data_IF_243435791576
#
_entry.id   IF_243435791576
#
_cell.length_a   1.000
_cell.length_b   1.000
_cell.length_c   1.000
_cell.angle_alpha   90.00
_cell.angle_beta   90.00
_cell.angle_gamma   90.00
#
_symmetry.space_group_name_H-M   'P 1'
#
loop_
_entity.id
_entity.type
_entity.pdbx_description
1 polymer ?
#
# COMPACT_ATOMS: atom_id res chain seq x y z
N UNK A 1 18.27 -18.30 -10.41
CA UNK A 1 18.31 -18.40 -11.92
C UNK A 1 19.59 -18.80 -12.83
N UNK A 2 19.60 -20.05 -13.10
CA UNK A 2 21.04 -20.11 -13.87
C UNK A 2 20.89 -19.77 -15.84
N UNK A 3 22.05 -18.95 -16.00
CA UNK A 3 21.84 -18.49 -17.24
C UNK A 3 22.20 -19.43 -18.48
N UNK A 4 20.85 -19.40 -19.51
CA UNK A 4 21.26 -20.26 -20.63
C UNK A 4 21.36 -19.02 -21.82
N UNK A 5 21.69 -20.00 -23.06
CA UNK A 5 21.92 -19.35 -24.33
C UNK A 5 20.71 -18.89 -24.81
N UNK A 6 19.59 -18.46 -24.30
CA UNK A 6 18.49 -18.22 -25.10
C UNK A 6 17.56 -17.55 -23.71
N UNK A 7 18.12 -17.55 -22.42
CA UNK A 7 17.22 -16.62 -21.37
C UNK A 7 18.23 -16.41 -20.58
N UNK A 8 18.89 -15.11 -20.59
CA UNK A 8 19.36 -14.19 -19.50
C UNK A 8 18.86 -14.37 -18.05
N UNK A 9 18.99 -14.07 -17.18
CA UNK A 9 18.28 -13.25 -16.38
C UNK A 9 17.70 -11.85 -16.74
N UNK A 10 18.24 -11.15 -17.39
CA UNK A 10 17.79 -9.75 -17.76
C UNK A 10 16.42 -9.90 -18.82
N UNK A 11 16.57 -10.95 -19.28
CA UNK A 11 15.02 -11.39 -20.37
C UNK A 11 13.91 -11.47 -19.45
N UNK A 12 14.54 -12.89 -18.74
CA UNK A 12 12.99 -13.27 -17.91
C UNK A 12 12.70 -11.92 -16.91
N UNK A 13 13.46 -11.22 -16.36
CA UNK A 13 13.14 -10.24 -16.05
C UNK A 13 12.26 -9.44 -16.54
N UNK A 14 12.68 -8.88 -17.82
CA UNK A 14 12.22 -7.72 -18.40
C UNK A 14 10.47 -8.56 -19.13
N UNK A 15 10.28 -10.07 -19.02
CA UNK A 15 9.06 -10.62 -19.13
C UNK A 15 8.52 -10.59 -18.48
N UNK A 16 8.86 -10.36 -17.12
CA UNK A 16 7.76 -10.39 -15.50
C UNK A 16 7.66 -9.29 -16.12
N UNK A 17 8.08 -8.10 -15.69
CA UNK A 17 8.37 -6.97 -15.58
C UNK A 17 6.84 -6.29 -16.81
N UNK A 18 6.65 -6.93 -17.81
CA UNK A 18 6.32 -6.41 -19.14
C UNK A 18 4.84 -7.05 -18.69
N UNK A 19 4.89 -7.79 -17.99
CA UNK A 19 3.68 -8.81 -17.86
C UNK A 19 2.85 -8.13 -16.72
N UNK A 20 3.46 -7.70 -15.73
CA UNK A 20 3.00 -7.03 -14.69
C UNK A 20 2.45 -5.06 -14.78
N UNK A 21 3.96 -4.62 -16.02
CA UNK A 21 3.23 -3.23 -15.26
C UNK A 21 2.00 -3.15 -16.48
N UNK A 22 1.69 -3.69 -17.95
CA UNK A 22 1.43 -3.94 -19.28
C UNK A 22 0.47 -4.91 -18.96
N UNK A 23 0.09 -5.29 -18.27
CA UNK A 23 -1.19 -6.23 -18.50
C UNK A 23 -1.64 -7.60 -19.69
N UNK A 24 0.39 -7.87 -20.37
CA UNK A 24 0.07 -8.76 -21.40
C UNK A 24 -0.29 -9.73 -21.40
N UNK A 25 -0.90 -10.65 -22.25
CA UNK A 25 -1.05 -12.20 -22.48
C UNK A 25 -0.21 -12.62 -22.92
N UNK A 26 0.24 -13.89 -22.32
CA UNK A 26 1.39 -14.80 -22.22
C UNK A 26 1.87 -14.97 -23.91
N UNK A 27 0.67 -14.55 -24.44
CA UNK A 27 1.28 -14.91 -26.43
C UNK A 27 1.83 -13.61 -26.84
N UNK A 28 1.37 -12.40 -26.66
CA UNK A 28 1.81 -11.26 -27.17
C UNK A 28 3.29 -11.02 -26.00
N UNK A 29 3.28 -11.62 -24.94
CA UNK A 29 4.82 -11.57 -24.79
C UNK A 29 5.74 -12.80 -25.07
N UNK A 30 5.32 -14.01 -25.62
CA UNK A 30 6.16 -15.21 -26.16
C UNK A 30 6.74 -14.07 -27.60
N UNK A 31 5.47 -13.40 -28.30
CA UNK A 31 5.98 -13.00 -29.66
C UNK A 31 7.19 -11.72 -29.17
N UNK A 32 6.93 -10.78 -28.32
CA UNK A 32 7.50 -9.05 -27.83
C UNK A 32 9.04 -9.83 -27.79
N UNK A 33 9.55 -11.05 -26.94
CA UNK A 33 10.57 -11.76 -26.82
C UNK A 33 11.28 -12.87 -27.29
N UNK A 34 10.81 -12.81 -28.31
CA UNK A 34 10.91 -14.31 -29.09
C UNK A 34 11.01 -15.56 -28.67
N UNK A 35 10.17 -16.10 -27.98
CA UNK A 35 10.40 -17.54 -26.48
C UNK A 35 9.14 -18.39 -27.89
N UNK A 36 9.42 -19.44 -27.54
CA UNK A 36 9.05 -20.53 -27.87
C UNK A 36 7.27 -21.23 -27.89
N UNK A 37 7.00 -19.89 -27.10
CA UNK A 37 5.72 -19.66 -26.52
C UNK A 37 4.89 -19.54 -24.90
N UNK A 38 3.54 -19.85 -24.61
CA UNK A 38 2.63 -19.49 -23.56
C UNK A 38 3.42 -20.12 -22.21
N UNK A 39 3.84 -21.46 -22.73
CA UNK A 39 4.48 -22.24 -21.19
C UNK A 39 5.66 -21.91 -21.03
N UNK A 40 6.70 -21.33 -21.74
CA UNK A 40 7.97 -20.91 -21.95
C UNK A 40 7.67 -19.31 -21.00
N UNK A 41 7.17 -18.49 -21.47
CA UNK A 41 6.45 -16.94 -20.35
C UNK A 41 6.08 -17.73 -19.08
N UNK A 42 5.08 -18.30 -19.06
CA UNK A 42 4.58 -18.87 -17.93
C UNK A 42 5.48 -19.52 -16.61
N UNK A 43 6.60 -20.36 -17.52
CA UNK A 43 7.63 -21.18 -16.46
C UNK A 43 8.86 -19.76 -15.95
N UNK A 44 9.02 -19.25 -16.81
CA UNK A 44 9.91 -17.47 -16.20
C UNK A 44 9.19 -16.79 -15.42
N UNK A 45 7.55 -16.52 -15.44
CA UNK A 45 7.27 -15.75 -14.32
C UNK A 45 6.97 -16.68 -13.32
N UNK A 46 6.28 -17.83 -13.11
CA UNK A 46 6.75 -18.82 -11.63
C UNK A 46 7.85 -18.82 -11.40
N UNK A 47 8.64 -19.10 -12.23
CA UNK A 47 10.29 -18.83 -11.56
C UNK A 47 10.59 -17.86 -10.98
N UNK A 48 10.31 -16.74 -11.48
CA UNK A 48 10.71 -15.03 -11.04
C UNK A 48 10.04 -14.72 -10.00
N UNK A 49 8.83 -15.06 -9.91
CA UNK A 49 7.62 -15.07 -8.54
C UNK A 49 8.33 -15.67 -7.20
N UNK A 50 8.72 -17.01 -7.29
CA UNK A 50 9.36 -17.89 -6.47
C UNK A 50 10.77 -17.23 -5.78
N UNK A 51 11.58 -16.34 -7.14
CA UNK A 51 13.02 -16.24 -6.47
C UNK A 51 12.88 -14.73 -6.10
N UNK A 52 11.54 -13.94 -6.71
CA UNK A 52 11.78 -12.78 -5.99
C UNK A 52 10.58 -12.64 -4.56
N UNK A 53 10.30 -13.36 -3.95
CA UNK A 53 9.51 -13.97 -2.86
C UNK A 53 10.71 -14.29 -1.97
N UNK A 54 11.35 -15.39 -2.27
CA UNK A 54 11.87 -15.68 -1.40
C UNK A 54 13.83 -14.45 -0.85
N UNK A 55 14.37 -14.35 -2.39
CA UNK A 55 15.34 -13.57 -1.71
C UNK A 55 14.59 -12.04 -2.34
N UNK A 56 14.42 -11.28 -2.85
CA UNK A 56 14.01 -9.93 -2.69
C UNK A 56 13.26 -8.96 -1.87
N UNK A 57 11.63 -9.83 -1.79
CA UNK A 57 10.60 -9.07 -0.73
C UNK A 57 11.15 -9.19 0.60
N UNK A 58 11.80 -10.55 1.33
CA UNK A 58 12.10 -9.68 2.57
C UNK A 58 12.77 -8.83 3.03
N UNK A 59 13.87 -8.55 1.93
CA UNK A 59 14.84 -7.53 2.05
C UNK A 59 14.31 -5.72 2.07
N UNK A 60 13.21 -6.02 1.13
CA UNK A 60 12.08 -4.54 0.91
C UNK A 60 11.01 -4.24 0.98
N UNK A 61 10.10 -5.22 1.91
CA UNK A 61 9.12 -5.56 3.12
C UNK A 61 9.40 -5.67 4.35
N UNK A 62 9.03 -4.54 5.27
CA UNK A 62 9.30 -5.24 7.12
C UNK A 62 10.04 -3.75 7.15
N UNK A 63 10.16 -4.43 8.95
CA UNK A 63 9.83 -3.35 9.87
C UNK A 63 11.19 -2.98 10.17
N UNK A 64 11.92 -1.72 9.94
CA UNK A 64 12.89 -0.98 9.88
C UNK A 64 12.86 0.74 10.42
N UNK A 65 11.42 1.01 10.05
CA UNK A 65 11.08 2.12 10.64
C UNK A 65 9.99 2.78 11.28
N UNK A 66 9.52 4.15 12.25
CA UNK A 66 8.63 3.96 12.60
C UNK A 66 6.87 4.51 11.60
N UNK A 67 6.14 4.02 12.20
CA UNK A 67 4.87 3.36 11.44
C UNK A 67 3.68 4.16 11.26
N UNK A 68 3.56 4.63 10.20
CA UNK A 68 1.63 4.88 9.65
C UNK A 68 0.60 4.18 9.04
N UNK A 69 0.03 3.40 9.56
CA UNK A 69 -0.75 2.80 8.80
C UNK A 69 -2.12 3.17 7.79
N UNK A 70 -2.13 2.97 6.87
CA UNK A 70 -3.21 3.50 5.96
C UNK A 70 -3.91 2.26 4.98
N UNK A 71 -5.09 1.81 5.17
CA UNK A 71 -6.22 1.03 5.04
C UNK A 71 -7.03 1.20 3.42
N UNK A 72 -6.84 0.15 2.13
CA UNK A 72 -7.70 0.67 1.48
C UNK A 72 -8.78 -0.59 0.84
N UNK A 73 -9.62 -0.55 0.66
CA UNK A 73 -10.68 -1.66 0.36
C UNK A 73 -10.65 -3.08 -0.65
N UNK A 74 -9.53 -3.14 -0.59
CA UNK A 74 -8.78 -4.70 -1.45
C UNK A 74 -7.45 -5.19 -1.01
N UNK A 75 -6.55 -4.55 -0.26
CA UNK A 75 -5.35 -4.41 0.07
C UNK A 75 -4.96 -3.30 1.14
N UNK A 76 -4.82 -3.59 1.97
CA UNK A 76 -3.76 -2.61 3.30
C UNK A 76 -2.72 -2.23 3.06
N UNK A 77 -1.82 -1.75 2.41
CA UNK A 77 -0.42 -1.16 2.70
C UNK A 77 -0.22 -0.65 3.88
N UNK A 78 0.17 -0.77 4.85
CA UNK A 78 1.21 -0.42 6.18
C UNK A 78 2.20 0.04 5.59
N UNK A 79 2.23 1.78 5.92
CA UNK A 79 3.45 2.66 5.46
C UNK A 79 4.06 3.40 6.68
N UNK A 80 5.01 3.75 6.31
CA UNK A 80 5.97 4.71 7.22
C UNK A 80 5.23 6.20 7.19
N UNK A 81 6.09 7.15 7.72
CA UNK A 81 6.40 8.41 7.64
C UNK A 81 7.29 8.87 5.88
N UNK A 82 7.82 7.94 5.89
CA UNK A 82 8.73 8.02 4.48
C UNK A 82 8.70 7.39 3.44
N UNK A 83 7.04 6.82 3.02
CA UNK A 83 6.46 6.45 2.32
C UNK A 83 6.48 5.12 2.01
N UNK A 84 7.74 4.22 2.88
CA UNK A 84 7.93 3.09 2.48
C UNK A 84 6.57 1.97 3.04
N UNK A 85 6.95 0.85 1.99
CA UNK A 85 5.96 -0.18 2.64
C UNK A 85 6.02 -1.24 3.30
N UNK A 86 5.41 -0.79 4.68
CA UNK A 86 5.95 -2.19 5.86
C UNK A 86 5.33 -3.62 5.88
N UNK A 87 3.82 -3.92 5.14
CA UNK A 87 2.90 -4.95 5.03
C UNK A 87 1.79 -4.86 4.10
N UNK A 88 1.67 -5.93 3.65
CA UNK A 88 0.72 -5.81 2.50
C UNK A 88 -0.67 -6.73 3.22
N UNK A 89 -1.70 -6.81 3.60
CA UNK A 89 -2.64 -7.62 4.12
C UNK A 89 -3.68 -8.20 2.83
N UNK A 90 -3.97 -9.14 2.51
CA UNK A 90 -5.28 -9.43 1.87
C UNK A 90 -4.58 -10.56 0.77
N UNK A 91 -4.96 -10.99 -0.61
CA UNK A 91 -6.74 -10.35 -0.36
C UNK A 91 -7.98 -10.66 0.51
N UNK A 92 -8.40 -9.58 0.42
CA UNK A 92 -9.78 -9.80 0.72
C UNK A 92 -10.71 -9.87 -0.19
N UNK A 93 -12.00 -11.21 -0.16
CA UNK A 93 -12.99 -11.09 -0.54
C UNK A 93 -14.13 -9.47 -0.79
N UNK A 94 -14.30 -9.05 -2.04
CA UNK A 94 -15.08 -8.26 -2.17
C UNK A 94 -16.58 -8.66 -1.72
N UNK A 95 -16.74 -8.91 -0.67
CA UNK A 95 -18.06 -9.31 -0.09
C UNK A 95 -18.69 -8.76 0.95
N UNK A 96 -20.14 -8.20 0.67
CA UNK A 96 -20.85 -7.72 2.14
C UNK A 96 -20.50 -8.22 3.60
N UNK A 97 -19.50 -9.13 3.76
CA UNK A 97 -18.95 -9.52 5.05
C UNK A 97 -17.92 -9.04 5.15
N UNK A 98 -16.90 -8.94 4.09
CA UNK A 98 -15.30 -8.27 4.28
C UNK A 98 -15.80 -6.78 4.33
N UNK A 99 -16.20 -5.80 5.11
CA UNK A 99 -15.74 -4.61 4.59
C UNK A 99 -15.14 -4.00 5.74
N UNK A 100 -14.44 -2.74 5.46
CA UNK A 100 -13.41 -2.46 6.06
C UNK A 100 -12.89 -2.52 7.43
N UNK A 101 -13.74 -2.19 8.32
CA UNK A 101 -13.95 -2.87 9.75
C UNK A 101 -13.73 -4.53 10.11
N UNK A 102 -14.18 -5.33 9.40
CA UNK A 102 -14.18 -6.29 9.21
C UNK A 102 -12.95 -7.04 9.12
N UNK A 103 -12.31 -6.61 7.67
CA UNK A 103 -10.97 -6.80 7.36
C UNK A 103 -9.87 -6.53 8.99
N UNK A 104 -10.19 -5.23 9.31
CA UNK A 104 -9.17 -5.01 10.34
C UNK A 104 -9.52 -5.33 11.79
N UNK A 105 -10.72 -5.68 11.98
CA UNK A 105 -10.64 -6.60 13.23
C UNK A 105 -10.02 -7.99 13.12
N UNK A 106 -10.53 -8.66 12.27
CA UNK A 106 -9.61 -10.15 11.47
C UNK A 106 -8.18 -9.75 11.74
N UNK A 107 -7.20 -9.18 10.96
CA UNK A 107 -5.93 -9.28 10.59
C UNK A 107 -5.52 -9.05 12.29
N UNK A 108 -6.20 -7.57 12.76
CA UNK A 108 -5.87 -7.70 14.56
C UNK A 108 -5.81 -8.59 15.64
N UNK A 109 -7.54 -9.45 15.21
CA UNK A 109 -7.40 -10.51 16.36
C UNK A 109 -6.71 -11.77 15.98
N UNK A 110 -5.98 -12.32 14.81
CA UNK A 110 -5.45 -13.26 14.36
C UNK A 110 -3.99 -12.75 14.58
N UNK A 111 -3.76 -11.76 15.12
CA UNK A 111 -2.31 -11.21 14.81
C UNK A 111 -1.46 -11.98 13.11
N UNK A 112 -1.98 -11.17 12.23
CA UNK A 112 -1.91 -11.70 11.07
C UNK A 112 -0.32 -10.66 10.69
N UNK A 113 0.78 -11.68 10.29
CA UNK A 113 2.06 -11.07 10.19
C UNK A 113 2.43 -10.16 11.37
N UNK A 114 2.29 -10.57 12.42
CA UNK A 114 2.53 -10.22 13.81
C UNK A 114 2.09 -9.15 13.82
N UNK A 115 1.56 -8.38 13.49
CA UNK A 115 1.11 -7.12 14.20
C UNK A 115 1.12 -6.40 14.76
N UNK A 116 0.79 -7.54 16.38
CA UNK A 116 0.35 -6.97 17.98
C UNK A 116 2.24 -6.32 18.63
N UNK A 117 2.45 -7.39 17.33
CA UNK A 117 4.20 -7.08 18.01
C UNK A 117 5.12 -5.67 17.70
N UNK A 118 4.92 -5.33 16.78
CA UNK A 118 5.39 -3.91 16.19
C UNK A 118 4.32 -2.72 16.02
N UNK A 119 3.46 -2.57 16.70
CA UNK A 119 2.46 -1.51 16.78
C UNK A 119 2.84 -0.83 18.91
N UNK A 120 3.42 0.19 19.06
CA UNK A 120 3.56 0.63 20.03
C UNK A 120 2.38 1.37 20.93
N UNK A 121 2.20 1.56 21.92
CA UNK A 121 1.19 2.05 22.40
C UNK A 121 1.30 3.79 21.92
N UNK A 122 2.35 4.27 21.62
CA UNK A 122 2.31 6.09 21.34
C UNK A 122 2.73 5.75 19.64
N UNK A 123 2.44 4.90 18.97
CA UNK A 123 1.92 5.01 17.52
C UNK A 123 0.44 5.38 16.81
N UNK A 124 0.60 6.42 15.84
CA UNK A 124 -0.41 7.07 15.79
C UNK A 124 -0.98 6.62 14.17
N UNK A 125 -2.53 5.49 13.90
CA UNK A 125 -2.38 5.29 13.17
C UNK A 125 -3.96 6.12 12.17
N UNK A 126 -3.98 6.43 11.18
CA UNK A 126 -4.25 7.45 9.99
C UNK A 126 -5.36 6.73 9.25
N UNK A 127 -6.54 7.14 9.65
CA UNK A 127 -7.75 6.31 8.24
C UNK A 127 -8.17 7.47 7.74
N UNK A 128 -8.67 6.63 6.57
CA UNK A 128 -10.09 7.23 6.09
C UNK A 128 -11.20 7.27 6.77
N UNK A 129 -12.09 7.40 5.72
CA UNK A 129 -13.67 8.06 6.14
C UNK A 129 -14.40 6.25 6.09
N UNK A 130 -13.88 5.50 5.07
CA UNK A 130 -14.04 3.95 5.15
C UNK A 130 -13.69 3.01 6.28
N UNK A 131 -13.02 3.35 7.10
CA UNK A 131 -12.51 2.49 7.94
C UNK A 131 -12.95 2.80 9.49
N UNK A 132 -14.74 4.08 9.21
CA UNK A 132 -15.19 4.65 10.34
C UNK A 132 -15.47 3.52 11.58
N UNK A 133 -16.22 2.66 11.31
CA UNK A 133 -17.22 1.53 11.70
C UNK A 133 -15.98 0.35 12.60
N UNK A 134 -14.52 0.51 12.36
CA UNK A 134 -13.36 -0.19 12.88
C UNK A 134 -12.93 0.93 13.79
N UNK A 135 -12.96 2.24 13.90
CA UNK A 135 -12.11 3.26 14.87
C UNK A 135 -12.12 2.48 16.01
N UNK A 136 -12.98 2.13 16.84
CA UNK A 136 -13.63 2.01 18.25
C UNK A 136 -13.14 0.72 17.90
N UNK A 137 -12.82 -0.25 17.69
CA UNK A 137 -12.19 -1.43 17.35
C UNK A 137 -10.81 -1.57 17.87
N UNK A 138 -10.45 -0.47 17.02
CA UNK A 138 -8.68 -0.32 17.10
C UNK A 138 -8.13 0.54 18.27
N UNK A 139 -9.26 1.36 18.99
CA UNK A 139 -9.22 2.07 19.99
C UNK A 139 -8.93 0.91 21.16
N UNK A 140 -9.77 0.05 21.24
CA UNK A 140 -10.22 -0.79 22.45
C UNK A 140 -8.90 -1.89 22.24
N UNK A 141 -8.05 -1.58 21.15
CA UNK A 141 -6.88 -2.58 21.17
C UNK A 141 -5.53 -1.75 22.15
N UNK A 142 -6.22 -0.88 22.55
CA UNK A 142 -4.81 0.46 22.64
C UNK A 142 -4.02 1.64 21.80
N UNK A 143 -4.59 1.55 20.57
CA UNK A 143 -4.09 2.29 19.36
C UNK A 143 -4.61 3.55 19.30
N UNK A 144 -3.53 4.13 19.04
CA UNK A 144 -4.19 5.93 19.03
C UNK A 144 -4.52 5.96 17.41
N UNK A 145 -6.01 6.25 17.09
CA UNK A 145 -6.78 6.65 15.68
C UNK A 145 -6.78 8.15 15.52
N UNK A 146 -6.45 8.40 14.26
CA UNK A 146 -6.64 9.60 13.93
C UNK A 146 -7.25 9.37 12.72
N UNK A 147 -9.30 10.23 12.35
CA UNK A 147 -9.82 9.65 11.03
C UNK A 147 -10.11 11.36 10.89
N UNK A 148 -10.26 11.71 9.68
CA UNK A 148 -11.20 13.22 9.08
C UNK A 148 -12.26 13.40 9.85
N UNK A 149 -12.57 14.65 10.16
CA UNK A 149 -13.94 14.67 10.83
C UNK A 149 -14.88 15.01 10.50
N UNK A 150 -16.15 13.78 10.68
CA UNK A 150 -17.82 14.59 10.46
C UNK A 150 -18.47 15.27 10.71
N UNK A 151 -19.33 15.56 9.67
CA UNK A 151 -20.24 17.27 9.60
C UNK A 151 -21.16 16.47 10.66
N UNK A 152 -21.29 15.61 10.62
CA UNK A 152 -22.47 15.03 11.84
C UNK A 152 -23.70 16.21 12.20
N UNK A 153 -24.72 16.49 10.93
CA UNK A 153 -25.40 17.35 11.02
C UNK A 153 -25.59 18.68 10.84
N UNK A 154 -23.88 18.86 10.67
CA UNK A 154 -23.32 20.61 11.22
C UNK A 154 -23.25 21.09 9.66
N UNK A 155 -23.87 22.00 9.47
CA UNK A 155 -23.26 22.63 7.61
C UNK A 155 -22.01 23.01 7.45
N UNK A 156 -21.21 23.29 8.45
CA UNK A 156 -19.54 23.67 8.57
C UNK A 156 -18.88 22.81 9.39
N UNK A 157 -17.52 22.77 9.27
CA UNK A 157 -16.86 22.47 10.65
C UNK A 157 -16.54 23.64 11.44
N UNK A 158 -16.24 23.30 12.58
CA UNK A 158 -15.38 24.37 13.11
C UNK A 158 -13.84 24.70 12.76
N UNK A 159 -13.27 25.55 13.15
CA UNK A 159 -11.99 25.86 12.55
C UNK A 159 -11.24 24.85 13.12
N UNK A 160 -11.60 24.70 14.31
CA UNK A 160 -9.86 23.61 14.90
C UNK A 160 -10.49 21.87 14.34
N UNK A 161 -11.92 21.44 14.16
CA UNK A 161 -12.10 20.20 13.29
C UNK A 161 -11.69 20.67 11.73
N UNK A 162 -11.57 21.75 11.41
CA UNK A 162 -11.01 22.08 10.00
C UNK A 162 -9.82 22.17 9.60
N UNK A 163 -9.20 22.31 10.57
CA UNK A 163 -7.37 22.66 10.70
C UNK A 163 -7.19 20.90 10.64
N UNK A 164 -7.52 20.29 12.43
CA UNK A 164 -7.17 19.23 12.09
C UNK A 164 -7.70 17.90 11.08
N UNK A 165 -8.63 18.25 10.47
CA UNK A 165 -8.96 17.40 9.24
C UNK A 165 -7.99 17.82 8.53
N UNK A 166 -7.84 19.16 7.43
CA UNK A 166 -6.82 19.19 6.69
C UNK A 166 -5.54 18.70 6.99
N UNK A 167 -4.68 18.43 8.45
CA UNK A 167 -3.61 17.98 8.33
C UNK A 167 -4.00 15.95 8.09
N UNK A 168 -4.78 15.65 8.96
CA UNK A 168 -5.19 14.15 8.67
C UNK A 168 -4.73 13.78 7.27
N UNK A 169 -5.86 14.69 6.62
CA UNK A 169 -5.99 14.80 5.10
C UNK A 169 -4.71 15.08 3.94
N UNK A 170 -3.98 15.29 4.79
CA UNK A 170 -2.53 15.58 4.09
C UNK A 170 -1.72 14.87 3.78
N UNK A 171 -1.42 13.87 5.23
CA UNK A 171 -1.06 12.65 5.62
C UNK A 171 -1.60 11.73 4.79
N UNK A 172 -2.60 11.66 4.74
CA UNK A 172 -3.77 10.73 3.76
C UNK A 172 -3.29 11.01 2.01
N UNK A 173 -3.42 12.11 2.30
CA UNK A 173 -2.69 12.03 0.56
C UNK A 173 -1.52 11.85 -0.06
N UNK A 174 -0.74 11.60 0.19
CA UNK A 174 0.90 10.93 0.04
C UNK A 174 0.49 8.80 0.18
N UNK A 175 -0.25 9.00 1.05
CA UNK A 175 -0.50 7.06 1.05
C UNK A 175 -1.79 6.85 -0.33
N UNK A 176 -2.40 7.94 -0.47
CA UNK A 176 -3.24 7.75 -1.77
C UNK A 176 -2.75 7.84 -2.76
N UNK A 177 -1.38 8.53 -3.01
CA UNK A 177 -0.67 8.63 -3.71
C UNK A 177 0.12 7.07 -4.12
N UNK A 178 0.67 6.60 -2.90
CA UNK A 178 1.55 6.06 -3.35
C UNK A 178 0.22 4.29 -3.65
N UNK A 179 -0.79 4.22 -2.91
CA UNK A 179 -1.43 3.52 -3.28
C UNK A 179 -2.41 3.51 -4.69
N UNK A 180 -2.40 4.62 -5.19
CA UNK A 180 -2.36 4.85 -6.87
C UNK A 180 -1.72 4.51 -7.74
N UNK A 181 -0.12 4.49 -7.14
CA UNK A 181 0.68 3.91 -8.37
C UNK A 181 0.84 2.10 -7.95
N UNK A 182 0.06 1.39 -7.32
CA UNK A 182 0.30 0.27 -7.24
C UNK A 182 -0.80 0.06 -8.31
N UNK A 183 -2.10 0.48 -7.75
CA UNK A 183 -3.06 0.27 -9.01
C UNK A 183 -2.92 0.68 -10.53
N UNK A 184 -1.75 1.63 -10.87
CA UNK A 184 -1.15 1.52 -12.10
C UNK A 184 -0.54 0.18 -12.71
N UNK A 185 -0.36 -0.94 -11.65
CA UNK A 185 -0.08 -2.29 -12.26
C UNK A 185 -0.86 -2.89 -13.19
N UNK A 186 -1.05 -2.82 -14.59
CA UNK A 186 -2.55 -3.30 -15.05
C UNK A 186 -2.48 -4.94 -14.94
N UNK A 187 -1.63 -5.86 -14.50
CA UNK A 187 -1.83 -7.07 -14.00
C UNK A 187 -3.10 -7.11 -13.44
N UNK A 188 -2.81 -6.83 -12.17
CA UNK A 188 -3.88 -6.78 -11.53
C UNK A 188 -5.64 -6.82 -11.77
N UNK A 189 -5.70 -5.85 -12.88
CA UNK A 189 -6.78 -5.47 -13.96
C UNK A 189 -7.67 -6.58 -14.01
N UNK A 190 -7.12 -7.98 -14.49
CA UNK A 190 -7.27 -8.47 -15.29
C UNK A 190 -6.80 -10.22 -15.51
N UNK A 191 -7.00 -10.16 -13.47
CA UNK A 191 -6.09 -11.50 -13.29
C UNK A 191 -7.30 -12.94 -13.79
N UNK A 192 -6.52 -14.07 -14.08
CA UNK A 192 -7.17 -14.89 -14.72
C UNK A 192 -7.20 -15.78 -13.09
N UNK A 193 -8.44 -16.56 -13.78
CA UNK A 193 -8.63 -17.35 -11.77
C UNK A 193 -7.19 -18.66 -11.42
N UNK A 194 -6.36 -19.08 -12.43
CA UNK A 194 -5.46 -19.79 -12.07
C UNK A 194 -4.80 -18.92 -11.26
N UNK A 195 -4.16 -17.83 -11.37
CA UNK A 195 -3.10 -16.92 -11.12
C UNK A 195 -3.75 -16.40 -9.57
N UNK A 196 -5.26 -16.65 -9.22
CA UNK A 196 -5.25 -16.25 -7.81
C UNK A 196 -4.56 -16.60 -6.60
N UNK A 197 -4.11 -17.57 -6.71
CA UNK A 197 -3.41 -18.30 -5.83
C UNK A 197 -1.99 -17.91 -5.75
N UNK A 198 -1.38 -17.27 -6.77
CA UNK A 198 0.05 -16.17 -6.58
C UNK A 198 -0.20 -14.82 -6.00
N UNK A 199 -1.72 -14.51 -5.93
CA UNK A 199 -2.05 -12.58 -5.77
C UNK A 199 -1.35 -12.38 -4.52
N UNK A 200 -1.07 -13.17 -3.42
CA UNK A 200 -0.26 -12.46 -2.30
C UNK A 200 0.87 -12.19 -2.78
N UNK A 201 1.75 -13.16 -3.27
CA UNK A 201 3.12 -12.93 -3.36
C UNK A 201 3.48 -12.24 -4.53
N UNK A 202 2.26 -11.94 -5.51
CA UNK A 202 2.49 -10.78 -6.62
C UNK A 202 1.91 -9.36 -6.55
N UNK A 203 1.73 -9.38 -5.50
CA UNK A 203 1.14 -7.91 -4.45
C UNK A 203 2.51 -7.74 -3.94
N UNK A 204 3.19 -8.46 -2.91
CA UNK A 204 4.39 -8.16 -2.10
C UNK A 204 5.36 -8.24 -2.53
N UNK A 205 5.89 -8.53 -4.22
CA UNK A 205 6.57 -8.23 -5.32
C UNK A 205 6.96 -6.72 -5.54
N UNK A 206 5.15 -6.54 -6.19
CA UNK A 206 4.94 -5.38 -6.50
C UNK A 206 5.71 -3.81 -5.21
N UNK A 207 4.62 -4.06 -4.04
CA UNK A 207 4.98 -3.55 -3.43
C UNK A 207 6.82 -3.96 -3.38
N UNK A 208 7.69 -4.29 -2.86
CA UNK A 208 8.71 -4.67 -2.72
C UNK A 208 9.48 -3.79 -3.91
N UNK A 209 8.98 -3.61 -5.36
CA UNK A 209 9.97 -3.31 -6.27
C UNK A 209 9.50 -1.36 -6.24
N UNK A 210 8.47 -0.95 -5.72
CA UNK A 210 7.58 0.50 -5.07
C UNK A 210 9.05 0.51 -4.02
N UNK A 211 9.19 0.03 -3.14
CA UNK A 211 10.19 0.02 -1.90
C UNK A 211 11.56 0.48 -2.70
N UNK A 212 11.78 -0.36 -3.72
CA UNK A 212 13.66 -0.26 -4.11
C UNK A 212 14.02 0.19 -5.05
N UNK A 213 12.90 0.78 -5.91
CA UNK A 213 13.15 1.53 -7.22
C UNK A 213 12.21 2.88 -7.42
N UNK A 214 11.51 2.83 -6.71
CA UNK A 214 10.51 4.84 -6.91
C UNK A 214 11.34 5.53 -6.18
N UNK A 215 11.40 6.76 -6.68
CA UNK A 215 11.50 7.97 -5.70
C UNK A 215 10.74 8.62 -4.81
N UNK A 216 11.04 8.85 -4.02
CA UNK A 216 9.98 9.80 -2.92
C UNK A 216 9.14 10.61 -3.40
N UNK A 217 7.87 10.86 -3.02
CA UNK A 217 7.28 11.83 -3.86
C UNK A 217 7.65 13.18 -2.57
N UNK A 218 8.32 12.99 -1.79
CA UNK A 218 8.84 14.12 -1.11
C UNK A 218 10.40 14.25 -1.81
N UNK A 219 9.76 14.77 -3.11
CA UNK A 219 11.16 15.77 -3.64
C UNK A 219 12.21 16.33 -2.76
N UNK A 220 11.68 16.97 -1.45
CA UNK A 220 12.23 18.17 -1.14
C UNK A 220 12.61 17.56 0.52
N UNK A 221 13.07 16.96 0.99
CA UNK A 221 13.04 17.03 2.56
C UNK A 221 12.80 18.10 3.22
N UNK A 222 14.15 18.83 3.39
CA UNK A 222 14.23 19.84 4.13
C UNK A 222 13.33 20.90 3.97
N UNK A 223 12.25 21.38 3.01
CA UNK A 223 11.03 22.33 2.95
C UNK A 223 10.08 21.53 3.81
N UNK A 224 10.04 20.25 3.40
CA UNK A 224 9.21 19.11 4.02
C UNK A 224 8.68 19.64 5.40
N UNK A 225 10.28 19.68 6.02
CA UNK A 225 10.16 19.63 7.63
C UNK A 225 9.70 21.14 7.89
N UNK A 226 10.05 22.20 6.93
CA UNK A 226 9.80 23.42 7.68
C UNK A 226 8.33 23.69 7.30
N UNK A 227 7.59 23.06 6.25
CA UNK A 227 6.40 23.46 6.17
C UNK A 227 5.51 21.95 7.06
N UNK A 228 5.86 20.91 7.65
CA UNK A 228 5.29 20.94 8.90
C UNK A 228 5.48 21.46 9.87
N UNK A 229 6.51 21.91 10.32
CA UNK A 229 6.62 23.29 11.49
C UNK A 229 5.67 24.39 11.20
N UNK A 230 5.65 24.92 9.99
CA UNK A 230 4.40 26.20 9.26
C UNK A 230 3.02 25.01 9.88
N UNK A 231 2.77 24.13 9.31
CA UNK A 231 1.47 23.48 9.41
C UNK A 231 1.29 23.13 11.04
N UNK A 232 2.19 22.78 11.72
CA UNK A 232 2.01 22.45 12.83
C UNK A 232 1.78 24.18 13.94
N UNK A 233 1.75 25.04 13.56
CA UNK A 233 2.17 25.85 14.08
C UNK A 233 0.96 26.78 13.78
N UNK A 234 0.12 27.06 12.31
CA UNK A 234 -0.73 27.43 11.54
C UNK A 234 -2.33 26.50 12.25
N UNK A 235 -1.93 24.89 12.82
CA UNK A 235 -3.57 24.18 13.53
C UNK A 235 -4.54 24.95 14.79
N UNK A 236 -3.58 26.20 15.54
CA UNK A 236 -3.72 26.71 16.43
C UNK A 236 -4.88 28.11 15.92
N UNK A 237 -4.20 28.52 14.70
CA UNK A 237 -4.89 29.60 13.71
C UNK A 237 -6.61 29.82 13.66
N UNK A 238 -7.08 30.56 14.13
CA UNK A 238 -8.63 30.82 14.40
C UNK A 238 -8.39 31.80 12.62
N UNK A 239 -9.83 30.96 11.71
CA UNK A 239 -9.85 31.20 10.50
C UNK A 239 -10.77 32.86 10.50
N UNK A 240 -10.19 33.27 10.11
CA UNK A 240 -10.84 34.91 9.73
C UNK A 240 -12.02 34.91 9.05
N UNK A 241 -12.69 34.20 8.42
CA UNK A 241 -13.85 33.86 7.61
C UNK A 241 -14.89 33.49 8.56
N UNK A 242 -15.15 33.40 9.99
CA UNK A 242 -16.04 32.91 10.88
C UNK A 242 -16.72 34.27 11.33
N UNK A 243 -16.83 35.27 10.12
CA UNK A 243 -17.76 36.53 10.10
C UNK A 243 -18.90 36.92 9.55
#
# INVERSE_FOLDING_TARGET
MRNSKLRSVRVALAVFLAKFRLGLSNRVLATIFDLKGNRTVSKIINQLRQVLTIDFVPHRIGLNHKLCIVMDDTYIPIQNQDEYILAVFGPFLADGHNNNASIIQHIMKNDDQGIASWLHDDDVIIVDHGFRDAVNSMEELGLCVEIPSFLKGKKQFSTQEANRTRTITKNLLHNCIVNGKTKEWKYFNYLQNSSLRFLPDDMDIVCALHNAFRQAVMRDPTNGIELAKIMLEQIQKENELDK
#
